data_IF_262036429703
#
_entry.id   IF_262036429703
#
_cell.length_a   1.000
_cell.length_b   1.000
_cell.length_c   1.000
_cell.angle_alpha   90.00
_cell.angle_beta   90.00
_cell.angle_gamma   90.00
#
_symmetry.space_group_name_H-M   'P 1'
#
loop_
_entity.id
_entity.type
_entity.pdbx_description
1 polymer ?
#
# COMPACT_ATOMS: atom_id res chain seq x y z
N UNK A 1 37.50 -44.10 11.37
CA UNK A 1 37.82 -43.41 10.68
C UNK A 1 36.45 -42.21 11.35
N UNK A 2 36.72 -41.32 12.55
CA UNK A 2 35.77 -40.49 13.12
C UNK A 2 35.91 -39.18 11.97
N UNK A 3 34.32 -39.70 11.15
CA UNK A 3 33.65 -38.15 10.54
C UNK A 3 33.52 -36.94 11.57
N UNK A 4 34.49 -36.03 11.37
CA UNK A 4 34.05 -34.84 12.24
C UNK A 4 33.12 -34.24 11.12
N UNK A 5 31.34 -34.16 11.59
CA UNK A 5 30.63 -33.51 11.90
C UNK A 5 30.91 -32.17 11.65
N UNK A 6 31.00 -31.35 10.77
CA UNK A 6 31.02 -29.85 10.73
C UNK A 6 29.35 -29.35 11.16
N UNK A 7 29.49 -28.59 12.48
CA UNK A 7 28.22 -27.81 12.76
C UNK A 7 27.68 -27.04 11.81
N UNK A 8 28.54 -27.07 10.65
CA UNK A 8 28.03 -26.17 9.40
C UNK A 8 27.37 -26.71 8.37
N UNK A 9 27.11 -28.53 8.44
CA UNK A 9 26.43 -29.34 7.60
C UNK A 9 25.40 -30.12 8.69
N UNK A 10 24.73 -29.60 9.35
CA UNK A 10 23.64 -30.06 9.97
C UNK A 10 23.00 -28.86 10.51
N UNK A 11 21.77 -29.08 9.90
CA UNK A 11 20.75 -28.10 10.14
C UNK A 11 20.76 -26.53 9.29
N UNK A 12 19.77 -26.02 8.62
CA UNK A 12 19.89 -24.79 8.38
C UNK A 12 19.52 -24.09 10.01
N UNK A 13 20.48 -22.97 10.62
CA UNK A 13 21.07 -22.49 11.39
C UNK A 13 19.74 -21.31 11.35
N UNK A 14 18.48 -20.97 11.91
CA UNK A 14 17.82 -20.26 11.89
C UNK A 14 17.92 -19.28 13.04
N UNK A 15 18.48 -18.30 12.72
CA UNK A 15 18.72 -17.45 13.71
C UNK A 15 17.42 -16.40 13.74
N UNK A 16 16.75 -16.62 15.10
CA UNK A 16 15.64 -15.36 15.18
C UNK A 16 16.28 -13.91 15.00
N UNK A 17 16.05 -13.06 14.35
CA UNK A 17 16.52 -11.33 14.58
C UNK A 17 15.97 -10.25 14.42
N UNK A 18 15.89 -9.86 15.73
CA UNK A 18 15.12 -8.73 15.79
C UNK A 18 15.20 -7.29 15.28
N UNK A 19 14.25 -6.84 14.29
CA UNK A 19 14.39 -5.61 13.78
C UNK A 19 14.56 -4.72 14.65
N UNK A 20 15.57 -3.50 14.53
CA UNK A 20 15.27 -2.93 14.70
C UNK A 20 14.76 -1.49 13.90
N UNK A 21 14.03 -1.22 14.58
CA UNK A 21 13.26 0.64 14.16
C UNK A 21 13.37 0.81 12.95
N UNK A 22 14.46 1.33 12.94
CA UNK A 22 15.35 1.23 11.39
C UNK A 22 15.58 0.60 10.20
N UNK A 23 16.21 -0.93 10.58
CA UNK A 23 16.37 -1.89 9.27
C UNK A 23 15.19 -2.04 9.03
N UNK A 24 15.84 -2.37 7.36
CA UNK A 24 15.28 -2.66 6.30
C UNK A 24 15.63 -4.23 5.87
N UNK A 25 15.07 -5.10 5.60
CA UNK A 25 14.77 -6.08 4.40
C UNK A 25 14.27 -5.77 3.21
N UNK A 26 14.53 -6.06 2.33
CA UNK A 26 14.25 -5.91 1.00
C UNK A 26 14.03 -7.01 -0.14
N UNK A 27 13.07 -6.54 -0.93
CA UNK A 27 13.35 -7.79 -2.11
C UNK A 27 14.51 -8.13 -3.16
N UNK A 28 14.79 -8.99 -3.44
CA UNK A 28 15.69 -9.55 -4.47
C UNK A 28 15.66 -8.43 -5.51
N UNK A 29 14.34 -8.16 -6.13
CA UNK A 29 14.13 -7.42 -7.08
C UNK A 29 14.55 -6.32 -6.93
N UNK A 30 14.49 -5.14 -5.58
CA UNK A 30 14.56 -4.32 -5.47
C UNK A 30 16.11 -4.50 -5.29
N UNK A 31 16.89 -4.97 -4.87
CA UNK A 31 18.80 -5.32 -4.97
C UNK A 31 18.98 -5.12 -6.07
N UNK A 32 18.44 -5.61 -7.46
CA UNK A 32 18.84 -5.54 -8.42
C UNK A 32 18.31 -3.92 -8.93
N UNK A 33 17.84 -3.23 -8.41
CA UNK A 33 17.50 -1.83 -8.88
C UNK A 33 18.38 -0.82 -8.55
N UNK A 34 18.51 -1.26 -7.11
CA UNK A 34 19.88 -0.11 -6.39
C UNK A 34 21.21 -0.70 -6.50
N UNK A 35 21.56 -1.94 -7.28
CA UNK A 35 22.44 -2.02 -7.66
C UNK A 35 22.78 -1.06 -9.09
N UNK A 36 21.77 -0.84 -9.80
CA UNK A 36 22.09 -0.17 -11.07
C UNK A 36 22.07 1.48 -10.27
N UNK A 37 21.34 1.78 -9.61
CA UNK A 37 21.21 3.23 -8.69
C UNK A 37 22.56 3.40 -8.37
N UNK A 38 23.35 2.71 -7.35
CA UNK A 38 24.56 2.97 -6.96
C UNK A 38 25.78 2.91 -8.24
N UNK A 39 25.93 2.43 -9.27
CA UNK A 39 26.66 2.24 -10.44
C UNK A 39 26.33 3.59 -10.67
N UNK A 40 25.21 4.24 -11.20
CA UNK A 40 24.44 5.24 -11.79
C UNK A 40 24.93 6.54 -10.77
N UNK A 41 24.94 6.12 -9.97
CA UNK A 41 25.68 7.52 -8.67
C UNK A 41 27.04 7.57 -8.85
N UNK A 42 27.74 6.61 -9.00
CA UNK A 42 28.80 6.98 -8.75
C UNK A 42 29.87 7.16 -10.23
N UNK A 43 28.94 6.93 -11.40
CA UNK A 43 28.83 7.01 -12.40
C UNK A 43 28.51 8.60 -12.42
N UNK A 44 27.70 9.18 -11.58
CA UNK A 44 27.61 10.56 -12.09
C UNK A 44 28.10 11.62 -11.08
N UNK A 45 29.15 10.89 -9.92
CA UNK A 45 30.22 11.61 -9.07
C UNK A 45 31.34 11.73 -9.86
N UNK A 46 31.70 10.61 -10.34
CA UNK A 46 32.90 11.02 -11.42
C UNK A 46 32.59 11.85 -12.59
N UNK A 47 31.66 11.97 -13.26
CA UNK A 47 31.80 12.42 -15.14
C UNK A 47 30.98 13.38 -14.36
N UNK A 48 30.25 13.83 -14.01
CA UNK A 48 29.65 15.32 -13.43
C UNK A 48 30.27 15.97 -12.73
N UNK A 49 30.51 15.62 -11.34
CA UNK A 49 30.69 16.21 -10.41
C UNK A 49 32.58 16.19 -9.84
N UNK A 50 33.49 15.52 -10.96
CA UNK A 50 34.73 15.41 -10.26
C UNK A 50 35.10 14.89 -8.92
N UNK A 51 34.10 14.38 -8.25
CA UNK A 51 34.61 13.36 -7.38
C UNK A 51 34.76 11.86 -7.71
N UNK A 52 35.23 11.33 -6.38
CA UNK A 52 35.53 9.95 -5.94
C UNK A 52 34.08 9.21 -5.92
N UNK A 53 33.78 7.67 -6.38
CA UNK A 53 32.60 6.61 -6.26
C UNK A 53 32.59 6.92 -4.89
N UNK A 54 31.25 6.28 -4.50
CA UNK A 54 30.87 6.29 -2.96
C UNK A 54 30.19 5.32 -2.94
N UNK A 55 29.74 4.25 -3.38
CA UNK A 55 29.03 3.27 -3.07
C UNK A 55 29.90 1.97 -3.67
N UNK A 56 30.78 1.83 -4.79
CA UNK A 56 31.69 0.82 -4.96
C UNK A 56 31.10 -0.35 -4.75
N UNK A 57 29.86 -0.54 -5.31
CA UNK A 57 29.27 -2.25 -4.72
C UNK A 57 29.04 -2.76 -6.25
N UNK A 58 29.44 -4.00 -5.66
CA UNK A 58 29.36 -5.43 -7.32
C UNK A 58 28.17 -6.19 -7.23
N UNK A 59 27.81 -6.63 -5.47
CA UNK A 59 26.62 -7.15 -5.60
C UNK A 59 26.08 -7.14 -4.63
N UNK A 60 24.54 -7.67 -3.96
CA UNK A 60 23.59 -6.77 -3.51
C UNK A 60 24.10 -7.43 -1.63
N UNK A 61 24.96 -8.24 -1.65
CA UNK A 61 25.63 -8.37 -0.54
C UNK A 61 26.33 -7.17 0.05
N UNK A 62 27.16 -6.42 -1.02
CA UNK A 62 27.70 -4.94 -0.46
C UNK A 62 26.61 -3.76 0.05
N UNK A 63 25.46 -4.09 -0.52
CA UNK A 63 23.91 -2.90 -0.01
C UNK A 63 23.90 -3.26 0.79
N UNK A 64 24.33 -4.33 2.17
CA UNK A 64 23.91 -4.66 3.61
C UNK A 64 24.78 -3.43 4.33
N UNK A 65 24.36 -2.87 5.26
CA UNK A 65 24.60 -1.38 5.94
C UNK A 65 24.71 -0.20 4.93
N UNK A 66 24.56 -0.36 3.55
CA UNK A 66 23.78 0.87 3.00
C UNK A 66 22.45 1.69 3.76
N UNK A 67 22.60 3.08 3.90
CA UNK A 67 21.84 3.69 4.09
C UNK A 67 20.63 4.10 2.81
N UNK A 68 19.15 4.23 3.12
CA UNK A 68 18.38 4.09 2.12
C UNK A 68 17.03 5.24 2.65
N UNK A 69 16.64 5.94 2.09
CA UNK A 69 15.12 6.88 2.16
C UNK A 69 14.03 5.78 1.59
N UNK A 70 13.10 5.26 3.48
CA UNK A 70 12.09 5.07 2.90
C UNK A 70 10.63 6.19 2.26
N UNK A 71 9.99 6.29 1.75
CA UNK A 71 9.06 7.36 1.56
C UNK A 71 7.90 6.91 1.12
N UNK A 72 6.65 7.45 1.28
CA UNK A 72 5.19 7.00 0.53
C UNK A 72 5.81 7.89 -1.11
N UNK A 73 5.12 6.98 -2.24
CA UNK A 73 5.19 7.46 -3.11
C UNK A 73 4.49 8.82 -3.57
N UNK A 74 5.28 9.60 -4.07
CA UNK A 74 5.08 11.11 -4.75
C UNK A 74 5.07 11.75 -3.36
N UNK A 75 5.84 11.57 -2.31
CA UNK A 75 5.62 12.47 -0.92
C UNK A 75 7.63 13.46 -0.66
N UNK A 76 7.60 14.12 -0.06
CA UNK A 76 9.06 14.55 0.13
C UNK A 76 9.22 14.33 1.98
N UNK A 77 8.87 14.05 2.10
CA UNK A 77 9.26 13.14 3.62
C UNK A 77 9.52 11.70 3.78
N UNK A 78 10.91 11.47 3.99
CA UNK A 78 11.72 10.70 4.08
C UNK A 78 12.12 10.21 5.51
N UNK A 79 12.35 8.55 5.61
CA UNK A 79 12.67 8.10 7.07
C UNK A 79 14.22 7.18 6.70
N UNK A 80 14.75 7.72 7.21
CA UNK A 80 16.36 6.99 7.36
C UNK A 80 16.20 5.20 7.44
N UNK A 81 16.61 4.84 6.42
CA UNK A 81 16.84 2.90 6.96
C UNK A 81 18.08 2.72 7.14
N UNK A 82 18.19 1.03 7.24
CA UNK A 82 19.48 0.53 6.90
C UNK A 82 19.05 -0.77 6.49
N UNK A 83 19.82 -0.68 5.10
CA UNK A 83 19.12 -2.65 4.78
C UNK A 83 20.53 -3.60 5.65
N UNK A 84 19.50 -4.02 5.90
CA UNK A 84 20.27 -5.26 6.96
C UNK A 84 20.07 -6.84 5.76
N UNK A 85 19.37 -7.08 4.73
CA UNK A 85 19.17 -8.01 4.14
C UNK A 85 18.36 -8.40 3.18
N UNK A 86 17.93 -9.35 2.58
CA UNK A 86 17.20 -9.18 1.32
C UNK A 86 16.46 -10.45 1.66
N UNK A 87 15.26 -10.50 1.10
CA UNK A 87 14.40 -11.86 0.76
C UNK A 87 13.74 -12.52 -0.93
N UNK A 88 13.64 -13.31 -0.98
CA UNK A 88 13.21 -13.71 -2.23
C UNK A 88 11.49 -13.35 -2.50
N UNK A 89 10.94 -12.85 -1.29
CA UNK A 89 9.54 -12.69 -1.40
C UNK A 89 8.69 -11.51 -2.05
N UNK A 90 8.14 -10.78 -2.87
CA UNK A 90 7.85 -9.83 -3.49
C UNK A 90 7.99 -8.57 -2.36
N UNK A 91 7.93 -8.76 -1.40
CA UNK A 91 7.79 -7.50 0.14
C UNK A 91 9.22 -7.38 0.62
N UNK A 92 9.15 -5.79 1.30
CA UNK A 92 9.77 -5.62 2.29
C UNK A 92 9.26 -6.12 3.61
N UNK A 93 10.50 -6.03 4.33
CA UNK A 93 10.36 -6.00 5.83
C UNK A 93 10.37 -5.17 6.87
N UNK A 94 10.22 -4.35 7.06
CA UNK A 94 10.65 -3.27 8.35
C UNK A 94 10.15 -3.91 9.47
N UNK A 95 10.34 -2.84 10.45
CA UNK A 95 9.26 -2.31 11.84
C UNK A 95 8.15 -1.65 11.72
N UNK A 96 7.57 -2.01 12.37
CA UNK A 96 5.65 -1.39 11.78
C UNK A 96 6.04 0.08 12.37
N UNK A 97 6.64 0.62 13.10
CA UNK A 97 6.83 1.82 13.16
C UNK A 97 7.57 2.96 12.38
N UNK A 98 8.70 1.90 11.30
CA UNK A 98 9.43 2.52 10.01
C UNK A 98 8.13 2.76 9.29
N UNK A 99 6.79 1.47 8.99
CA UNK A 99 5.86 1.99 8.22
C UNK A 99 5.06 3.50 8.27
N UNK A 100 4.74 3.05 9.67
CA UNK A 100 3.79 4.39 10.01
C UNK A 100 4.69 5.50 10.24
N UNK A 101 6.27 6.03 10.80
CA UNK A 101 5.93 6.61 9.79
C UNK A 101 6.65 7.58 8.49
N UNK A 102 5.93 6.70 8.07
CA UNK A 102 6.20 7.30 6.01
C UNK A 102 4.57 7.21 6.00
N UNK A 103 3.77 7.06 6.73
CA UNK A 103 2.39 7.37 6.70
C UNK A 103 1.70 6.52 5.81
N UNK A 104 2.41 4.72 6.25
CA UNK A 104 2.07 3.73 5.23
C UNK A 104 1.33 3.01 5.99
N UNK A 105 0.86 1.96 5.80
CA UNK A 105 -0.28 1.18 6.38
C UNK A 105 1.07 -0.24 6.12
N UNK A 106 0.65 -1.38 6.91
CA UNK A 106 1.31 -2.52 6.71
C UNK A 106 0.00 -3.72 5.85
N UNK A 107 -0.46 -3.16 4.77
CA UNK A 107 -1.64 -3.75 4.29
C UNK A 107 -1.52 -3.96 3.00
N UNK A 108 -0.21 -3.65 2.31
CA UNK A 108 -0.10 -4.44 1.13
C UNK A 108 0.41 -2.62 0.35
N UNK A 109 0.41 -1.34 1.32
CA UNK A 109 0.77 -0.15 -0.08
C UNK A 109 1.81 -0.61 -0.24
N UNK A 110 2.61 0.03 -1.71
CA UNK A 110 3.64 0.53 -2.10
C UNK A 110 4.28 1.67 -1.10
N UNK A 111 6.03 1.41 -1.42
CA UNK A 111 6.85 2.42 -0.92
C UNK A 111 7.73 2.34 -1.79
N UNK A 112 8.39 3.13 -1.78
CA UNK A 112 9.54 4.03 -2.82
C UNK A 112 11.10 3.84 -1.16
N UNK A 113 12.03 3.25 -1.80
CA UNK A 113 13.08 3.31 -0.98
C UNK A 113 13.75 3.65 -1.82
N UNK A 114 15.01 4.49 -2.12
CA UNK A 114 15.71 5.41 -2.71
C UNK A 114 17.33 4.58 -1.51
N UNK A 115 18.63 4.74 -2.49
CA UNK A 115 19.67 5.18 -1.85
C UNK A 115 20.06 6.20 -1.78
N UNK A 116 20.77 6.49 -0.21
CA UNK A 116 20.70 8.09 0.23
C UNK A 116 21.40 8.78 -0.28
N UNK A 117 22.37 8.54 -1.16
CA UNK A 117 23.02 9.58 -2.10
C UNK A 117 22.03 9.74 -3.73
N UNK A 118 21.51 8.88 -4.09
CA UNK A 118 20.52 9.18 -5.36
C UNK A 118 19.17 10.10 -4.72
N UNK A 119 18.86 9.73 -3.25
CA UNK A 119 17.69 10.98 -2.57
C UNK A 119 18.59 12.38 -2.40
N UNK A 120 19.71 12.56 -2.19
CA UNK A 120 20.45 13.74 -2.20
C UNK A 120 20.87 14.05 -2.95
N UNK A 121 21.12 13.78 -3.86
CA UNK A 121 21.35 14.36 -5.80
C UNK A 121 20.60 14.34 -6.55
N UNK A 122 19.48 13.45 -6.76
CA UNK A 122 18.49 13.73 -7.82
C UNK A 122 16.70 13.32 -7.32
N UNK A 123 16.34 13.74 -5.50
CA UNK A 123 15.21 13.24 -5.57
C UNK A 123 14.17 14.47 -5.87
N UNK A 124 14.53 15.34 -6.72
CA UNK A 124 13.30 16.40 -7.38
C UNK A 124 12.98 16.17 -8.55
N UNK A 125 14.13 15.34 -9.33
CA UNK A 125 14.32 15.25 -10.89
C UNK A 125 13.33 13.91 -10.86
N UNK A 126 13.95 12.84 -10.44
CA UNK A 126 13.60 11.45 -10.64
C UNK A 126 12.16 10.97 -9.60
N UNK A 127 11.90 11.64 -8.74
CA UNK A 127 10.49 11.49 -7.64
C UNK A 127 9.80 12.17 -7.97
N UNK A 128 10.04 13.21 -7.93
CA UNK A 128 8.34 14.51 -8.01
C UNK A 128 7.73 14.32 -9.81
N UNK A 129 6.52 13.85 -9.84
CA UNK A 129 5.76 13.35 -10.99
C UNK A 129 5.99 15.02 -11.94
N UNK A 130 6.51 15.06 -13.32
CA UNK A 130 6.39 16.13 -13.75
C UNK A 130 4.56 17.09 -14.14
N UNK A 131 4.02 16.39 -13.62
CA UNK A 131 2.01 17.11 -13.56
C UNK A 131 2.05 17.45 -12.46
N UNK A 132 1.21 18.77 -12.37
CA UNK A 132 0.13 19.21 -10.93
C UNK A 132 1.13 19.75 -9.85
N UNK A 133 2.05 20.47 -9.80
CA UNK A 133 3.27 21.14 -8.51
C UNK A 133 3.81 19.87 -8.40
N UNK A 134 3.65 18.94 -8.74
CA UNK A 134 4.96 17.71 -8.66
C UNK A 134 6.46 18.63 -9.34
N UNK A 135 6.35 19.50 -9.78
CA UNK A 135 7.92 20.48 -10.33
C UNK A 135 7.90 21.57 -9.42
N UNK A 136 7.16 21.78 -8.18
CA UNK A 136 7.88 22.66 -7.04
C UNK A 136 8.75 21.64 -6.39
N UNK A 137 9.88 22.75 -5.94
CA UNK A 137 11.05 22.72 -5.55
C UNK A 137 10.93 22.13 -4.00
N UNK A 138 9.97 20.99 -3.64
CA UNK A 138 9.93 20.34 -2.59
C UNK A 138 11.18 19.94 -2.07
N UNK A 139 11.43 20.36 -0.60
CA UNK A 139 12.28 20.10 0.06
C UNK A 139 12.29 18.62 0.15
N UNK A 140 13.43 18.06 -0.11
CA UNK A 140 13.37 16.30 0.77
C UNK A 140 13.78 16.79 2.54
N UNK A 141 12.63 16.52 3.19
CA UNK A 141 12.53 16.25 4.65
C UNK A 141 13.05 14.82 4.87
N UNK A 142 13.92 15.11 6.39
CA UNK A 142 14.31 13.71 6.61
C UNK A 142 14.48 13.61 7.72
N UNK A 143 13.49 12.33 8.26
CA UNK A 143 13.77 12.08 9.70
C UNK A 143 14.86 10.71 9.76
N UNK A 144 16.02 11.46 10.57
CA UNK A 144 17.16 9.95 10.76
C UNK A 144 17.39 9.39 11.82
N UNK A 145 16.11 9.28 12.89
CA UNK A 145 15.50 8.79 14.11
C UNK A 145 14.13 9.01 14.36
N UNK A 146 13.56 8.00 14.59
CA UNK A 146 12.38 7.29 14.51
C UNK A 146 11.77 7.50 15.55
N UNK A 147 10.94 8.67 16.07
CA UNK A 147 10.05 8.43 17.61
C UNK A 147 8.92 8.46 17.68
N UNK A 148 8.42 7.16 18.50
CA UNK A 148 6.94 6.70 18.76
C UNK A 148 6.23 6.89 18.81
N UNK A 149 6.26 8.34 19.48
CA UNK A 149 5.31 9.13 19.74
C UNK A 149 4.88 10.30 18.92
N UNK A 150 6.02 10.60 18.15
CA UNK A 150 5.57 11.69 16.80
C UNK A 150 4.81 10.94 15.84
N UNK A 151 4.75 9.25 15.77
CA UNK A 151 4.37 8.63 14.57
C UNK A 151 2.77 8.84 14.64
N UNK A 152 2.02 8.66 13.19
CA UNK A 152 0.63 8.36 13.51
C UNK A 152 0.50 7.00 14.42
N UNK A 153 -0.81 7.71 15.26
CA UNK A 153 -1.90 7.26 16.35
C UNK A 153 -2.20 5.59 15.78
N UNK A 154 -2.44 5.54 14.49
CA UNK A 154 -2.91 4.21 14.44
C UNK A 154 -1.61 3.17 14.59
N UNK A 155 -0.46 3.45 14.57
CA UNK A 155 0.70 2.42 14.77
C UNK A 155 0.48 2.48 16.42
N UNK A 156 -0.37 2.98 16.93
CA UNK A 156 -0.17 2.60 18.44
C UNK A 156 -1.01 1.59 19.08
N UNK A 157 -2.50 1.38 18.18
CA UNK A 157 -3.12 0.33 18.33
C UNK A 157 -2.99 -1.20 17.40
N UNK A 158 -1.69 -1.00 17.01
CA UNK A 158 -1.38 -2.33 17.03
C UNK A 158 -0.83 -3.16 17.89
N UNK A 159 -1.16 -4.77 18.04
CA UNK A 159 -1.46 -5.77 18.85
C UNK A 159 0.38 -5.95 19.22
N UNK A 160 0.97 -5.71 20.12
CA UNK A 160 2.32 -6.59 20.66
C UNK A 160 2.12 -7.60 21.56
N UNK A 161 1.72 -9.41 20.66
CA UNK A 161 1.88 -10.22 21.48
C UNK A 161 2.21 -11.50 20.20
N UNK A 162 2.96 -12.13 20.99
CA UNK A 162 3.42 -13.53 20.60
C UNK A 162 1.95 -14.31 20.12
N UNK A 163 1.22 -14.44 21.10
CA UNK A 163 0.40 -15.50 20.92
C UNK A 163 -0.90 -14.92 21.55
N UNK A 164 -2.03 -14.83 20.91
CA UNK A 164 -3.42 -14.39 21.68
C UNK A 164 -3.83 -15.58 22.46
N UNK A 165 -4.35 -14.93 23.48
CA UNK A 165 -4.80 -15.88 24.77
C UNK A 165 -5.89 -16.76 23.88
N UNK A 166 -6.81 -18.19 24.65
CA UNK A 166 -7.83 -18.20 24.45
C UNK A 166 -9.11 -17.82 24.29
N UNK A 167 -8.70 -16.72 25.75
CA UNK A 167 -9.97 -16.21 25.54
C UNK A 167 -10.45 -15.20 24.75
N UNK A 168 -9.32 -14.90 24.01
CA UNK A 168 -9.17 -13.44 22.51
C UNK A 168 -10.74 -14.34 21.73
N UNK A 169 -9.80 -15.83 21.33
CA UNK A 169 -10.22 -16.27 20.50
C UNK A 169 -11.67 -16.79 20.51
N UNK A 170 -12.14 -17.13 21.90
CA UNK A 170 -13.60 -16.92 22.20
C UNK A 170 -14.76 -16.13 21.87
N UNK A 171 -14.02 -15.03 22.62
CA UNK A 171 -14.67 -13.62 22.00
C UNK A 171 -14.75 -13.41 20.90
N UNK A 172 -13.66 -13.64 20.08
CA UNK A 172 -14.04 -13.49 18.66
C UNK A 172 -15.26 -14.57 18.17
N UNK A 173 -15.25 -15.07 18.19
CA UNK A 173 -16.36 -16.45 17.79
C UNK A 173 -17.50 -15.69 18.31
N UNK A 174 -17.74 -14.59 19.18
CA UNK A 174 -19.34 -14.47 19.71
C UNK A 174 -19.53 -12.77 19.14
N UNK A 175 -18.36 -12.72 18.23
CA UNK A 175 -18.34 -11.19 17.28
C UNK A 175 -17.96 -9.97 18.84
N UNK A 176 -17.55 -9.83 19.87
CA UNK A 176 -17.69 -9.11 20.94
C UNK A 176 -16.75 -7.90 20.31
N UNK A 177 -17.07 -6.64 20.60
CA UNK A 177 -16.50 -5.63 20.32
C UNK A 177 -14.90 -5.76 21.01
N UNK A 178 -14.00 -5.01 19.87
CA UNK A 178 -12.74 -5.36 20.03
C UNK A 178 -12.38 -4.61 21.46
N UNK A 179 -12.92 -3.31 22.31
CA UNK A 179 -12.55 -2.60 23.36
C UNK A 179 -12.95 -3.60 24.65
N UNK A 180 -13.74 -4.67 24.16
CA UNK A 180 -13.83 -5.56 25.28
C UNK A 180 -12.66 -6.44 25.61
N UNK A 181 -12.02 -6.87 24.87
CA UNK A 181 -10.94 -7.50 24.67
C UNK A 181 -9.58 -7.24 24.66
N UNK A 182 -9.41 -5.66 24.98
CA UNK A 182 -8.19 -4.88 24.52
C UNK A 182 -7.40 -5.48 25.87
N UNK A 183 -8.10 -5.55 26.83
CA UNK A 183 -7.47 -6.00 28.09
C UNK A 183 -6.82 -7.32 28.42
N UNK A 184 -7.08 -8.01 27.43
CA UNK A 184 -6.82 -9.64 26.84
C UNK A 184 -5.31 -9.68 26.16
N UNK A 185 -4.82 -8.27 25.50
CA UNK A 185 -4.04 -8.11 24.42
C UNK A 185 -3.09 -7.07 25.45
N UNK A 186 -1.26 -6.72 24.61
CA UNK A 186 -0.91 -5.01 24.24
C UNK A 186 -0.53 -5.06 23.54
N UNK A 187 -1.03 -3.80 23.48
CA UNK A 187 -1.57 -2.21 22.47
C UNK A 187 0.23 -2.10 22.82
N UNK A 188 0.65 -1.27 21.07
CA UNK A 188 1.92 -0.35 21.35
C UNK A 188 1.70 0.91 22.48
N UNK A 189 0.97 1.10 22.19
CA UNK A 189 0.18 2.17 23.38
C UNK A 189 1.01 1.89 24.70
N UNK A 190 0.81 0.78 24.86
CA UNK A 190 1.12 0.42 26.69
C UNK A 190 2.60 0.37 26.45
N UNK A 191 3.42 0.44 25.41
CA UNK A 191 4.79 0.28 25.76
C UNK A 191 5.38 1.79 25.60
N UNK A 192 4.55 2.83 25.14
CA UNK A 192 5.50 4.05 24.69
C UNK A 192 6.02 5.17 25.62
N UNK A 193 7.30 5.56 25.68
CA UNK A 193 8.08 6.46 26.84
C UNK A 193 8.37 5.07 27.50
N UNK A 194 8.47 3.86 27.56
CA UNK A 194 9.32 3.09 28.21
C UNK A 194 10.25 2.34 27.79
N UNK A 195 11.56 1.74 28.43
CA UNK A 195 12.49 1.04 27.61
C UNK A 195 12.24 0.02 26.74
N UNK A 196 11.31 -0.49 26.37
CA UNK A 196 10.27 -1.42 25.83
C UNK A 196 9.52 -1.32 24.70
N UNK A 197 9.70 0.28 24.45
CA UNK A 197 8.99 0.89 23.08
C UNK A 197 8.72 0.65 21.47
N UNK A 198 10.40 0.02 21.75
CA UNK A 198 10.58 -0.37 19.97
C UNK A 198 10.52 -1.85 19.96
N UNK A 199 10.06 -2.78 20.98
CA UNK A 199 10.07 -4.02 21.39
C UNK A 199 9.08 -5.06 20.96
N UNK A 200 9.22 -6.03 20.99
CA UNK A 200 8.08 -6.81 20.70
C UNK A 200 6.82 -7.14 19.88
N UNK A 201 7.38 -6.36 19.23
CA UNK A 201 6.70 -6.28 17.81
C UNK A 201 6.99 -7.83 17.16
N UNK A 202 5.89 -8.98 17.11
CA UNK A 202 6.48 -10.12 16.37
C UNK A 202 5.34 -10.44 15.64
N UNK A 203 5.60 -11.91 15.56
CA UNK A 203 4.30 -12.92 14.93
C UNK A 203 3.44 -13.28 15.52
N UNK A 204 2.32 -13.23 15.57
CA UNK A 204 1.04 -14.11 16.41
C UNK A 204 1.32 -15.40 16.45
N UNK A 205 2.22 -15.96 14.71
CA UNK A 205 2.16 -17.85 14.92
C UNK A 205 3.58 -17.68 14.19
N UNK A 206 4.25 -19.18 14.44
CA UNK A 206 5.29 -19.32 14.11
C UNK A 206 5.11 -19.06 12.61
N UNK A 207 6.33 -18.49 12.08
CA UNK A 207 6.89 -18.18 10.98
C UNK A 207 8.42 -19.12 10.63
N UNK A 208 7.93 -19.82 9.92
CA UNK A 208 9.45 -20.74 9.65
C UNK A 208 10.62 -20.06 8.87
N UNK A 209 9.42 -19.05 8.07
CA UNK A 209 10.60 -18.15 6.71
C UNK A 209 9.95 -17.61 6.15
N UNK A 210 10.59 -16.16 6.56
CA UNK A 210 9.86 -14.74 5.71
C UNK A 210 10.11 -15.13 4.01
N UNK A 211 10.92 -15.65 3.98
CA UNK A 211 11.31 -15.45 1.99
C UNK A 211 10.27 -17.27 1.46
N UNK A 212 9.41 -17.50 2.19
CA UNK A 212 7.77 -18.35 1.95
C UNK A 212 6.66 -17.63 1.23
N UNK A 213 6.95 -16.65 0.67
CA UNK A 213 5.98 -15.52 -0.14
C UNK A 213 5.56 -15.98 -1.48
N UNK A 214 5.07 -15.24 -2.53
CA UNK A 214 5.15 -15.69 -3.97
C UNK A 214 6.25 -14.47 -4.43
N UNK A 215 6.75 -14.62 -5.20
CA UNK A 215 8.07 -14.33 -6.02
C UNK A 215 7.51 -12.78 -6.42
N UNK A 216 5.95 -12.89 -6.86
CA UNK A 216 5.24 -11.72 -7.59
C UNK A 216 4.20 -11.21 -6.54
N UNK A 217 3.80 -9.96 -6.36
CA UNK A 217 2.53 -9.68 -6.00
C UNK A 217 1.32 -10.04 -6.81
N UNK A 218 0.44 -10.92 -6.86
CA UNK A 218 -1.29 -10.79 -7.43
C UNK A 218 -1.76 -9.78 -7.88
N UNK A 219 -1.18 -9.01 -7.09
CA UNK A 219 -2.07 -7.41 -7.72
C UNK A 219 -1.66 -6.73 -8.65
N UNK A 220 0.16 -7.35 -8.72
CA UNK A 220 1.04 -6.56 -9.82
C UNK A 220 0.76 -7.29 -11.08
N UNK A 221 0.06 -8.72 -10.98
CA UNK A 221 -0.60 -9.49 -11.97
C UNK A 221 -1.04 -9.43 -12.66
N UNK A 222 -2.50 -8.83 -12.10
CA UNK A 222 -3.89 -8.94 -12.91
C UNK A 222 -4.20 -7.60 -13.24
N UNK A 223 -4.69 -7.43 -14.18
CA UNK A 223 -4.62 -6.54 -15.48
C UNK A 223 -5.46 -5.52 -14.57
N UNK A 224 -6.55 -5.47 -14.33
CA UNK A 224 -7.29 -4.55 -13.93
C UNK A 224 -8.16 -4.85 -12.64
N UNK A 225 -8.69 -3.93 -11.82
CA UNK A 225 -9.59 -3.74 -10.91
C UNK A 225 -11.06 -4.50 -10.72
N UNK A 226 -11.22 -5.00 -11.40
CA UNK A 226 -12.24 -5.59 -11.73
C UNK A 226 -12.01 -7.11 -11.67
N UNK A 227 -10.68 -7.31 -12.18
CA UNK A 227 -9.67 -8.48 -11.66
C UNK A 227 -9.39 -9.23 -10.51
N UNK A 228 -8.76 -7.76 -10.09
CA UNK A 228 -8.03 -7.77 -8.46
C UNK A 228 -9.25 -7.79 -7.94
N UNK A 229 -10.86 -7.45 -7.89
CA UNK A 229 -11.73 -7.48 -7.04
C UNK A 229 -12.53 -9.34 -7.09
N UNK A 230 -12.42 -9.65 -8.26
CA UNK A 230 -12.73 -10.72 -8.35
C UNK A 230 -11.73 -11.95 -7.56
N UNK A 231 -10.78 -11.57 -8.06
CA UNK A 231 -9.67 -12.28 -6.92
C UNK A 231 -10.18 -12.73 -5.69
N UNK A 232 -10.09 -11.13 -4.98
CA UNK A 232 -10.89 -11.25 -3.29
C UNK A 232 -11.83 -11.57 -2.92
N UNK A 233 -12.54 -11.57 -4.30
CA UNK A 233 -14.37 -12.35 -3.22
C UNK A 233 -13.70 -14.08 -3.34
N UNK A 234 -12.68 -14.22 -4.46
CA UNK A 234 -12.66 -15.49 -4.69
C UNK A 234 -11.61 -16.03 -3.33
N UNK A 235 -10.75 -15.39 -3.13
CA UNK A 235 -10.15 -16.10 -1.64
C UNK A 235 -11.02 -16.07 -0.61
N UNK A 236 -12.22 -15.21 -0.43
CA UNK A 236 -12.89 -14.75 0.71
C UNK A 236 -13.74 -16.72 0.69
N UNK A 237 -14.25 -16.96 -0.37
CA UNK A 237 -14.72 -18.44 -0.78
C UNK A 237 -13.81 -19.10 0.37
N UNK A 238 -12.45 -19.02 -0.27
CA UNK A 238 -11.00 -20.32 0.31
C UNK A 238 -10.99 -20.06 1.70
N UNK A 239 -11.31 -19.01 2.46
CA UNK A 239 -11.15 -18.98 3.71
C UNK A 239 -11.90 -19.54 4.13
N UNK A 240 -11.47 -20.32 5.54
CA UNK A 240 -12.96 -20.54 6.41
C UNK A 240 -13.48 -19.84 7.33
N UNK A 241 -12.88 -19.25 8.14
CA UNK A 241 -12.76 -18.03 9.47
C UNK A 241 -13.70 -16.58 7.95
N UNK A 242 -13.90 -16.81 7.00
CA UNK A 242 -14.55 -15.31 6.52
C UNK A 242 -16.00 -16.05 5.82
N UNK A 243 -17.09 -14.99 6.08
CA UNK A 243 -18.39 -15.42 5.30
C UNK A 243 -18.38 -14.33 4.07
N UNK A 244 -18.25 -14.97 3.38
CA UNK A 244 -18.26 -14.52 1.58
C UNK A 244 -19.25 -14.02 1.44
N UNK A 245 -20.40 -14.05 1.55
CA UNK A 245 -21.77 -13.53 1.96
C UNK A 245 -21.50 -12.26 2.42
N UNK A 246 -21.22 -11.92 3.51
CA UNK A 246 -20.83 -10.49 4.49
C UNK A 246 -19.82 -9.67 3.46
N UNK A 247 -18.81 -10.63 3.24
CA UNK A 247 -17.72 -9.37 2.61
C UNK A 247 -18.65 -8.94 1.33
N UNK A 248 -18.99 -9.46 0.11
CA UNK A 248 -19.34 -9.53 -0.88
C UNK A 248 -20.45 -8.23 -0.42
N UNK A 249 -21.64 -8.12 0.09
CA UNK A 249 -22.21 -7.36 0.91
C UNK A 249 -21.65 -6.16 1.73
N UNK A 250 -20.50 -5.85 2.18
CA UNK A 250 -20.10 -4.74 2.71
C UNK A 250 -19.60 -4.22 1.48
N UNK A 251 -18.31 -4.89 0.35
CA UNK A 251 -18.16 -4.38 -0.87
C UNK A 251 -18.75 -3.82 -1.70
N UNK A 252 -20.07 -4.04 -2.01
CA UNK A 252 -21.44 -3.73 -2.43
C UNK A 252 -21.78 -2.39 -1.78
N UNK A 253 -22.27 -2.77 -0.17
CA UNK A 253 -22.93 -1.20 0.15
C UNK A 253 -22.05 -0.53 0.62
N UNK A 254 -21.02 -0.20 1.01
CA UNK A 254 -19.39 0.38 1.15
C UNK A 254 -18.68 0.81 0.24
N UNK A 255 -18.76 0.23 -1.24
CA UNK A 255 -18.09 0.73 -2.03
C UNK A 255 -18.84 1.15 -3.29
N UNK A 256 -19.63 -0.36 -4.04
CA UNK A 256 -20.32 0.12 -5.12
C UNK A 256 -21.52 1.24 -5.16
N UNK A 257 -22.43 0.77 -4.59
CA UNK A 257 -23.65 2.13 -3.64
C UNK A 257 -23.39 3.27 -3.60
N UNK A 258 -22.31 3.70 -3.11
CA UNK A 258 -21.80 4.84 -2.85
C UNK A 258 -21.28 5.99 -3.96
N UNK A 259 -20.35 5.02 -4.94
CA UNK A 259 -19.68 5.14 -5.89
C UNK A 259 -21.45 5.35 -6.90
N UNK A 260 -21.83 4.60 -7.58
CA UNK A 260 -22.61 4.32 -7.80
C UNK A 260 -23.81 5.68 -8.26
N UNK A 261 -24.27 5.89 -7.01
CA UNK A 261 -25.19 7.00 -6.84
C UNK A 261 -24.35 8.39 -6.63
N UNK A 262 -23.20 8.81 -6.62
CA UNK A 262 -22.32 9.66 -6.54
C UNK A 262 -22.00 9.93 -7.67
N UNK A 263 -21.68 8.95 -8.54
CA UNK A 263 -21.66 9.24 -10.29
C UNK A 263 -23.25 9.45 -10.98
N UNK A 264 -23.93 8.97 -10.11
CA UNK A 264 -25.12 9.03 -11.00
C UNK A 264 -25.40 10.98 -10.67
N UNK A 265 -25.13 11.22 -9.59
CA UNK A 265 -25.26 12.60 -8.87
C UNK A 265 -24.55 13.85 -9.30
N UNK A 266 -23.41 12.86 -9.96
CA UNK A 266 -22.96 14.10 -10.55
C UNK A 266 -22.99 14.38 -11.89
N UNK A 267 -23.67 13.15 -12.58
CA UNK A 267 -24.12 13.13 -13.86
C UNK A 267 -25.37 13.85 -13.78
N UNK A 268 -26.41 14.16 -13.07
CA UNK A 268 -27.56 14.78 -12.97
C UNK A 268 -27.56 16.40 -12.66
N UNK A 269 -26.11 16.54 -12.24
CA UNK A 269 -26.25 17.96 -11.81
C UNK A 269 -25.05 18.79 -12.58
N UNK A 270 -24.27 18.01 -13.33
CA UNK A 270 -23.41 18.38 -14.55
C UNK A 270 -23.54 19.43 -14.85
N UNK A 271 -22.03 20.11 -15.55
CA UNK A 271 -22.35 21.41 -16.33
C UNK A 271 -21.85 20.74 -17.71
N UNK A 272 -21.93 21.39 -18.96
CA UNK A 272 -21.42 20.76 -20.25
C UNK A 272 -20.29 22.06 -20.25
N UNK A 273 -19.27 21.72 -20.84
CA UNK A 273 -17.93 22.50 -21.39
C UNK A 273 -17.44 22.04 -23.03
N UNK A 274 -16.97 23.15 -23.45
CA UNK A 274 -16.72 23.57 -24.61
C UNK A 274 -15.54 22.55 -24.67
N UNK A 275 -15.15 21.92 -25.78
CA UNK A 275 -13.53 21.21 -26.17
C UNK A 275 -12.35 22.08 -26.59
N UNK A 276 -13.09 23.37 -27.04
CA UNK A 276 -11.71 24.35 -27.82
C UNK A 276 -11.54 24.90 -26.87
N UNK A 277 -12.75 26.04 -26.43
CA UNK A 277 -12.16 26.55 -25.61
C UNK A 277 -11.90 26.83 -23.61
N UNK A 278 -13.05 25.63 -23.48
CA UNK A 278 -13.01 25.55 -21.89
C UNK A 278 -14.11 26.01 -21.17
N UNK A 279 -15.05 26.81 -21.97
CA UNK A 279 -15.99 27.69 -21.09
C UNK A 279 -16.98 26.29 -20.80
N UNK A 280 -17.60 26.76 -19.54
CA UNK A 280 -18.75 25.84 -18.78
C UNK A 280 -19.91 26.96 -18.98
N UNK A 281 -20.73 25.68 -19.13
CA UNK A 281 -22.20 26.17 -19.40
C UNK A 281 -23.24 25.56 -18.16
N UNK A 282 -24.07 25.89 -17.22
CA UNK A 282 -25.35 24.98 -16.99
C UNK A 282 -26.04 23.96 -17.44
N UNK A 283 -26.15 24.57 -19.06
CA UNK A 283 -26.88 23.37 -19.86
C UNK A 283 -26.46 23.57 -21.34
N UNK A 284 -26.44 22.71 -22.08
CA UNK A 284 -26.15 22.88 -23.31
C UNK A 284 -27.05 23.90 -24.12
N UNK A 285 -26.15 24.75 -24.81
CA UNK A 285 -26.72 26.34 -25.82
C UNK A 285 -27.66 25.68 -26.45
N UNK A 286 -28.86 26.48 -26.71
CA UNK A 286 -29.48 25.86 -27.72
C UNK A 286 -29.42 25.61 -29.01
N UNK A 287 -28.37 26.27 -29.42
CA UNK A 287 -27.81 25.75 -30.59
C UNK A 287 -26.68 25.02 -30.49
N UNK A 288 -26.67 24.38 -29.77
CA UNK A 288 -25.27 23.09 -29.64
C UNK A 288 -24.36 23.08 -29.64
N UNK A 289 -23.68 24.64 -29.92
CA UNK A 289 -22.05 25.23 -29.81
C UNK A 289 -21.87 25.52 -28.91
N UNK A 290 -20.64 26.04 -28.83
CA UNK A 290 -19.91 27.10 -27.78
C UNK A 290 -20.70 28.78 -28.28
N UNK A 291 -21.31 28.81 -27.31
CA UNK A 291 -21.72 30.81 -27.49
C UNK A 291 -20.64 31.90 -27.60
N UNK A 292 -19.17 31.42 -27.03
CA UNK A 292 -17.74 32.23 -27.04
C UNK A 292 -17.31 31.97 -28.49
N UNK A 293 -17.19 29.95 -28.60
CA UNK A 293 -16.16 29.96 -29.93
C UNK A 293 -16.81 29.25 -30.84
N UNK A 294 -17.77 28.81 -30.65
CA UNK A 294 -18.62 28.52 -31.49
C UNK A 294 -18.22 26.41 -31.58
N UNK A 295 -17.18 25.77 -30.94
CA UNK A 295 -16.85 24.75 -30.41
C UNK A 295 -17.75 23.98 -29.94
N UNK A 296 -17.35 22.35 -30.28
CA UNK A 296 -18.04 21.28 -29.60
C UNK A 296 -18.21 21.27 -28.24
N UNK A 297 -19.52 21.27 -28.01
CA UNK A 297 -19.76 20.90 -26.41
C UNK A 297 -19.59 19.34 -26.09
N UNK A 298 -19.60 19.27 -24.48
CA UNK A 298 -19.36 17.41 -24.17
C UNK A 298 -19.87 17.66 -22.64
N UNK A 299 -20.48 16.68 -22.09
CA UNK A 299 -20.22 16.11 -20.77
C UNK A 299 -19.09 16.50 -19.94
N UNK A 300 -19.15 16.52 -18.62
CA UNK A 300 -18.14 16.35 -17.74
C UNK A 300 -18.13 14.82 -17.25
N UNK A 301 -19.21 14.39 -17.20
CA UNK A 301 -19.22 12.75 -16.57
C UNK A 301 -20.52 12.03 -18.01
N UNK A 302 -19.49 11.06 -18.50
CA UNK A 302 -20.20 10.12 -19.38
C UNK A 302 -21.48 9.46 -18.51
N UNK A 303 -21.85 8.80 -19.49
CA UNK A 303 -22.96 7.60 -18.91
C UNK A 303 -22.49 6.47 -18.36
N UNK A 304 -21.48 6.31 -19.94
CA UNK A 304 -20.81 5.33 -18.98
C UNK A 304 -19.90 4.89 -18.03
N UNK A 305 -19.56 6.22 -17.50
CA UNK A 305 -19.14 6.08 -16.42
C UNK A 305 -19.88 5.80 -15.33
N UNK A 306 -21.54 6.22 -15.13
CA UNK A 306 -22.39 6.10 -14.53
C UNK A 306 -22.96 4.50 -14.19
N UNK A 307 -22.50 3.69 -15.64
CA UNK A 307 -23.24 2.29 -15.91
C UNK A 307 -21.97 1.68 -15.45
N UNK A 308 -21.14 1.95 -15.05
CA UNK A 308 -19.35 0.89 -15.22
C UNK A 308 -19.69 -0.03 -13.97
N UNK A 309 -20.08 0.26 -13.46
CA UNK A 309 -20.21 -0.79 -11.82
C UNK A 309 -21.07 -1.40 -11.46
N UNK A 310 -22.49 -0.74 -12.28
CA UNK A 310 -23.63 -1.84 -11.90
C UNK A 310 -24.32 -3.02 -12.49
N UNK A 311 -23.69 -3.68 -13.14
CA UNK A 311 -24.07 -4.73 -13.87
C UNK A 311 -22.90 -5.56 -13.34
N UNK A 312 -21.96 -4.88 -12.49
CA UNK A 312 -20.75 -6.07 -11.47
C UNK A 312 -21.53 -5.97 -10.21
N UNK A 313 -21.94 -5.01 -9.85
CA UNK A 313 -22.00 -4.81 -8.55
C UNK A 313 -23.66 -6.27 -8.26
N UNK A 314 -24.04 -5.69 -9.70
CA UNK A 314 -25.74 -6.91 -9.69
C UNK A 314 -25.31 -8.45 -9.35
N UNK A 315 -23.80 -8.47 -10.74
CA UNK A 315 -23.36 -9.92 -11.14
C UNK A 315 -22.93 -10.18 -9.36
N UNK A 316 -22.34 -9.85 -8.62
CA UNK A 316 -21.55 -10.19 -7.24
C UNK A 316 -22.76 -10.35 -6.44
N UNK A 317 -24.06 -9.59 -6.61
CA UNK A 317 -24.75 -9.92 -5.36
C UNK A 317 -26.07 -10.82 -5.84
N UNK A 318 -25.75 -11.34 -7.11
CA UNK A 318 -26.04 -12.86 -7.59
C UNK A 318 -25.12 -13.97 -7.10
N UNK A 319 -24.09 -13.71 -7.32
CA UNK A 319 -23.51 -14.76 -6.94
C UNK A 319 -22.95 -15.55 -5.60
N UNK A 320 -22.68 -14.33 -4.98
CA UNK A 320 -22.88 -14.82 -3.38
C UNK A 320 -24.00 -14.29 -2.55
N UNK A 321 -24.54 -14.35 -3.14
CA UNK A 321 -26.18 -14.60 -2.17
C UNK A 321 -26.21 -13.20 -1.35
N UNK A 322 -25.71 -12.25 -2.12
CA UNK A 322 -26.22 -10.89 -0.83
C UNK A 322 -27.97 -10.95 -1.18
N UNK A 323 -27.71 -9.82 0.22
CA UNK A 323 -29.39 -9.84 0.78
C UNK A 323 -30.42 -9.47 -0.25
N UNK A 324 -31.55 -9.54 -0.32
CA UNK A 324 -32.84 -8.98 -1.72
C UNK A 324 -32.89 -7.67 -1.00
N UNK A 325 -32.85 -7.26 -0.33
CA UNK A 325 -33.21 -5.89 0.28
C UNK A 325 -31.67 -4.94 -0.91
N UNK A 326 -30.54 -5.54 -0.72
CA UNK A 326 -29.11 -4.94 -1.61
C UNK A 326 -29.47 -5.34 -3.03
N UNK A 327 -30.29 -6.50 -3.06
CA UNK A 327 -30.13 -6.56 -5.05
C UNK A 327 -31.13 -5.45 -5.56
N UNK A 328 -32.20 -5.33 -4.65
CA UNK A 328 -33.42 -4.35 -5.18
C UNK A 328 -32.85 -2.88 -4.93
N UNK A 329 -31.75 -2.93 -4.33
CA UNK A 329 -31.54 -1.36 -4.25
C UNK A 329 -31.02 -1.03 -5.57
N UNK A 330 -29.61 -2.07 -6.13
CA UNK A 330 -29.24 -1.92 -7.57
C UNK A 330 -30.20 -1.85 -8.78
N UNK A 331 -31.11 -2.92 -8.50
CA UNK A 331 -32.17 -2.58 -9.55
C UNK A 331 -32.70 -1.53 -9.86
N UNK A 332 -33.06 -0.83 -8.83
CA UNK A 332 -33.89 0.59 -8.58
C UNK A 332 -32.55 1.28 -9.31
N UNK A 333 -31.46 1.60 -9.01
CA UNK A 333 -30.58 1.91 -9.31
C UNK A 333 -29.86 1.95 -10.63
N UNK A 334 -30.05 0.64 -11.33
CA UNK A 334 -30.18 0.12 -13.06
C UNK A 334 -31.01 1.18 -13.87
N UNK A 335 -31.95 0.62 -13.02
CA UNK A 335 -33.86 1.36 -14.07
C UNK A 335 -33.86 2.91 -14.05
N UNK A 336 -32.98 3.42 -12.88
CA UNK A 336 -32.52 4.86 -12.61
C UNK A 336 -32.14 5.31 -14.09
N UNK A 337 -31.21 4.61 -14.13
CA UNK A 337 -30.02 5.04 -15.41
C UNK A 337 -30.36 4.43 -16.80
N UNK A 338 -31.04 3.89 -17.03
CA UNK A 338 -31.53 3.75 -18.11
C UNK A 338 -32.73 4.69 -18.67
#
# INVERSE_FOLDING_TARGET
GEGHFSLHDALPIYQLVELKVQDIVLSDGAAEHMLKTADFVDDLLEQFYDLPPFYEVDDREDLVGELVFGMAPHTSAAVVGRVVGFTSAAVGYAHPYFHAAKRRNCDGDEDCVMLLMDGLLNFSKDYLPDKRGGQMDAPLVMSSRIDPSEIDDEAHNMDIVRQYPTEFYEATRELADPDDVEDLIQLGEDTLGTDDEYRGFDHTHDTSNIALGPDLSAYKTLDDMMAKMDAQLELSRKLRAVDQTDVAERVIEGHFLPDIIGNLRAFSRQETRCLDCGEKYRRVPLTGDCRECGGNMTLTVHHGSVNKYIDTALQVAEEYGAREYTKQRLRILEKSIE
#
